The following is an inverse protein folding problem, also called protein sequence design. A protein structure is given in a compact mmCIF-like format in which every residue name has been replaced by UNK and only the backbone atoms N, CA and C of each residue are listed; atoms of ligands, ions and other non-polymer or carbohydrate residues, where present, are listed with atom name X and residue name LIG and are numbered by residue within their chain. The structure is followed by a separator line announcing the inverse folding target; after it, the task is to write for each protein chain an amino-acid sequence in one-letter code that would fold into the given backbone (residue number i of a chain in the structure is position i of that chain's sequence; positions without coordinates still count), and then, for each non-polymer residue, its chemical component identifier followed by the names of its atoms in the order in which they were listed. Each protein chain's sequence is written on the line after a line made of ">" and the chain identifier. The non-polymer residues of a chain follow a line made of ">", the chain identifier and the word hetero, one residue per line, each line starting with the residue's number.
data_IF_806813511948
#
_entry.id   IF_806813511948
#
_cell.length_a   1.000
_cell.length_b   1.000
_cell.length_c   1.000
_cell.angle_alpha   90.00
_cell.angle_beta   90.00
_cell.angle_gamma   90.00
#
_symmetry.space_group_name_H-M   'P 1'
#
loop_
_entity.id
_entity.type
_entity.pdbx_description
1 polymer ?
#
# COMPACT_ATOMS: atom_id res chain seq x y z
N UNK A 1 52.89 33.16 -50.39
CA UNK A 1 51.93 32.27 -50.86
C UNK A 1 52.14 30.80 -49.90
N UNK A 2 51.40 30.30 -50.02
CA UNK A 2 51.33 28.99 -48.77
C UNK A 2 50.85 29.34 -47.30
N UNK A 3 49.57 29.98 -47.36
CA UNK A 3 48.47 29.81 -47.85
C UNK A 3 47.73 28.41 -46.39
N UNK A 4 47.17 29.22 -45.55
CA UNK A 4 46.07 29.12 -44.80
C UNK A 4 45.02 27.68 -44.36
N UNK A 5 46.23 26.42 -44.48
CA UNK A 5 45.47 24.44 -43.99
C UNK A 5 45.68 24.30 -42.79
N UNK A 6 47.13 25.21 -41.98
CA UNK A 6 46.82 24.71 -40.55
C UNK A 6 46.06 24.59 -39.82
N UNK A 7 44.84 26.18 -40.02
CA UNK A 7 43.75 26.61 -39.14
C UNK A 7 42.63 26.06 -39.46
N UNK A 8 42.08 25.38 -40.34
CA UNK A 8 40.91 24.72 -40.70
C UNK A 8 40.63 23.43 -39.77
N UNK A 9 42.05 22.31 -39.52
CA UNK A 9 41.84 21.24 -38.79
C UNK A 9 41.27 21.45 -37.07
N UNK A 10 41.71 22.87 -36.22
CA UNK A 10 40.97 22.46 -34.97
C UNK A 10 39.90 23.00 -34.98
N UNK A 11 39.61 23.65 -36.00
CA UNK A 11 37.73 24.13 -36.39
C UNK A 11 36.94 22.73 -36.20
N UNK A 12 37.36 21.64 -36.88
CA UNK A 12 35.98 20.47 -37.22
C UNK A 12 36.04 19.70 -35.37
N UNK A 13 37.08 19.79 -34.62
CA UNK A 13 37.13 18.99 -33.37
C UNK A 13 36.29 19.54 -32.24
N UNK A 14 35.59 20.57 -32.47
CA UNK A 14 34.91 21.05 -31.48
C UNK A 14 33.07 21.38 -31.62
N UNK A 15 33.10 20.74 -32.77
CA UNK A 15 31.53 20.71 -33.39
C UNK A 15 31.43 19.29 -32.90
N UNK A 16 31.68 18.33 -32.18
CA UNK A 16 30.69 17.18 -32.53
C UNK A 16 31.02 15.84 -30.45
N UNK A 17 31.57 16.95 -29.90
CA UNK A 17 31.57 17.00 -28.74
C UNK A 17 30.57 17.60 -27.64
N UNK A 18 29.40 18.47 -28.20
CA UNK A 18 28.92 19.16 -27.72
C UNK A 18 27.33 18.47 -27.55
N UNK A 19 27.38 16.95 -28.30
CA UNK A 19 25.93 16.38 -28.90
C UNK A 19 25.56 14.92 -27.32
N UNK A 20 26.81 15.47 -26.57
CA UNK A 20 26.39 13.52 -25.61
C UNK A 20 26.53 13.81 -24.72
N UNK A 21 25.55 15.23 -24.00
CA UNK A 21 24.97 15.25 -22.78
C UNK A 21 23.99 15.86 -22.05
N UNK A 22 23.02 14.93 -23.08
CA UNK A 22 21.55 14.77 -23.05
C UNK A 22 21.20 13.33 -22.19
N UNK A 23 22.40 13.15 -21.19
CA UNK A 23 22.06 12.07 -20.45
C UNK A 23 20.77 12.34 -19.78
N UNK A 24 19.25 11.84 -20.62
CA UNK A 24 18.18 12.28 -19.75
C UNK A 24 18.33 11.60 -18.41
N UNK A 25 18.07 11.70 -17.37
CA UNK A 25 17.49 11.11 -16.19
C UNK A 25 16.62 9.85 -16.47
N UNK A 26 16.46 9.18 -17.50
CA UNK A 26 15.38 8.50 -17.74
C UNK A 26 15.26 7.59 -15.84
N UNK A 27 14.51 8.81 -15.29
CA UNK A 27 13.55 8.05 -13.77
C UNK A 27 13.18 6.76 -14.45
N UNK A 28 13.81 5.81 -13.87
CA UNK A 28 13.33 4.04 -14.26
C UNK A 28 11.96 4.46 -13.62
N UNK A 29 10.59 4.65 -14.55
CA UNK A 29 9.50 4.38 -14.49
C UNK A 29 9.03 2.87 -13.53
N UNK A 30 9.42 3.12 -12.32
CA UNK A 30 9.36 1.83 -11.05
C UNK A 30 7.92 1.20 -11.48
N UNK A 31 8.20 0.62 -12.61
CA UNK A 31 6.82 -0.43 -13.27
C UNK A 31 6.83 -1.19 -11.72
N UNK A 32 5.67 -0.85 -11.53
CA UNK A 32 5.25 -1.53 -10.15
C UNK A 32 5.68 -3.49 -10.46
N UNK A 33 6.69 -3.76 -9.82
CA UNK A 33 7.32 -4.93 -10.50
C UNK A 33 7.18 -5.94 -9.70
N UNK A 34 5.47 -5.85 -9.65
CA UNK A 34 4.76 -7.49 -8.96
C UNK A 34 5.19 -7.46 -7.56
N UNK A 35 5.66 -6.44 -6.44
CA UNK A 35 6.51 -6.42 -5.41
C UNK A 35 5.87 -7.76 -4.81
N UNK A 36 6.56 -8.78 -3.80
CA UNK A 36 6.17 -9.51 -2.98
C UNK A 36 5.25 -8.44 -1.80
N UNK A 37 4.56 -8.96 -1.22
CA UNK A 37 3.68 -8.51 -0.42
C UNK A 37 4.65 -8.21 1.20
N UNK A 38 4.87 -7.42 1.36
CA UNK A 38 6.22 -7.27 2.49
C UNK A 38 5.39 -6.98 3.71
N UNK A 39 4.87 -8.42 4.24
CA UNK A 39 4.43 -9.22 5.62
C UNK A 39 4.91 -8.38 6.80
N UNK A 40 6.03 -8.31 6.92
CA UNK A 40 6.73 -7.47 8.15
C UNK A 40 6.07 -6.16 8.38
N UNK A 41 6.73 -5.28 7.31
CA UNK A 41 6.35 -4.07 7.05
C UNK A 41 4.73 -3.58 6.89
N UNK A 42 4.00 -4.32 6.16
CA UNK A 42 2.46 -4.33 6.71
C UNK A 42 2.04 -5.03 7.93
N UNK A 43 2.88 -5.95 8.66
CA UNK A 43 2.08 -5.72 10.29
C UNK A 43 2.59 -4.21 11.03
N UNK A 44 3.85 -4.44 10.55
CA UNK A 44 4.28 -3.00 11.89
C UNK A 44 3.40 -1.93 11.34
N UNK A 45 2.97 -1.47 10.05
CA UNK A 45 1.72 -0.82 9.72
C UNK A 45 0.89 -0.71 10.24
N UNK A 46 0.43 -1.49 10.11
CA UNK A 46 -1.62 -1.76 10.53
C UNK A 46 -1.38 -1.77 11.96
N UNK A 47 -0.63 -2.47 12.90
CA UNK A 47 -0.01 -2.61 14.42
C UNK A 47 0.06 -1.36 14.55
N UNK A 48 0.91 -0.05 14.22
CA UNK A 48 1.07 1.32 13.80
C UNK A 48 -0.17 1.79 14.34
N UNK A 49 -0.78 1.89 12.65
CA UNK A 49 -2.51 2.37 12.45
C UNK A 49 -3.35 2.31 13.71
N UNK A 50 -3.63 1.29 13.79
CA UNK A 50 -4.11 0.51 14.62
C UNK A 50 -4.02 1.30 16.23
N UNK A 51 -3.14 0.61 17.02
CA UNK A 51 -3.10 1.92 18.27
C UNK A 51 -2.99 2.81 18.42
N UNK A 52 -1.81 3.54 17.04
CA UNK A 52 -2.39 5.10 17.21
C UNK A 52 -3.51 5.64 17.14
N UNK A 53 -4.30 4.99 16.15
CA UNK A 53 -6.07 5.52 15.99
C UNK A 53 -6.53 5.58 17.06
N UNK A 54 -6.72 3.90 18.03
CA UNK A 54 -7.40 3.92 19.04
C UNK A 54 -6.72 4.98 20.52
N UNK A 55 -5.44 5.38 20.19
CA UNK A 55 -5.32 6.04 21.63
C UNK A 55 -5.50 7.44 21.05
N UNK A 56 -5.53 8.10 20.14
CA UNK A 56 -5.56 9.19 19.74
C UNK A 56 -6.95 9.80 19.74
N UNK A 57 -7.85 9.21 18.83
CA UNK A 57 -8.94 9.70 18.56
C UNK A 57 -10.01 10.00 20.05
N UNK A 58 -10.82 11.20 19.60
CA UNK A 58 -11.37 12.04 20.42
C UNK A 58 -12.68 10.80 21.29
N UNK A 59 -13.05 10.08 20.24
CA UNK A 59 -13.74 8.98 20.72
C UNK A 59 -13.41 7.50 20.85
N UNK A 60 -13.45 6.82 21.84
CA UNK A 60 -12.61 5.77 22.54
C UNK A 60 -12.86 4.49 20.88
N UNK A 61 -12.46 3.57 19.98
CA UNK A 61 -12.63 2.70 19.81
C UNK A 61 -11.85 2.20 19.53
N UNK A 62 -12.41 0.52 20.35
CA UNK A 62 -11.45 -0.40 20.19
C UNK A 62 -10.37 -1.11 18.75
N UNK A 63 -9.31 -1.95 19.24
CA UNK A 63 -8.74 -1.68 18.25
C UNK A 63 -9.42 -3.07 17.49
N UNK A 64 -10.56 -3.70 18.24
CA UNK A 64 -11.01 -4.78 17.52
C UNK A 64 -12.04 -3.83 16.24
N UNK A 65 -12.48 -3.10 16.42
CA UNK A 65 -13.52 -2.49 15.84
C UNK A 65 -13.06 -2.07 15.04
N UNK A 66 -11.77 -1.01 14.86
CA UNK A 66 -11.05 -0.32 13.75
C UNK A 66 -10.52 -1.62 12.94
N UNK A 67 -9.66 -2.78 13.32
CA UNK A 67 -9.66 -3.79 12.51
C UNK A 67 -10.72 -4.32 11.64
N UNK A 68 -11.50 -4.86 12.13
CA UNK A 68 -13.03 -5.14 11.58
C UNK A 68 -13.83 -4.63 10.80
N UNK A 69 -13.58 -3.30 10.61
CA UNK A 69 -14.08 -2.28 9.65
C UNK A 69 -12.76 -1.93 8.89
N UNK A 70 -11.89 -2.05 8.87
CA UNK A 70 -10.61 -2.37 8.23
C UNK A 70 -10.77 -3.80 6.93
N UNK A 71 -11.10 -5.03 7.81
CA UNK A 71 -11.23 -5.98 6.90
C UNK A 71 -12.21 -6.05 6.00
N UNK A 72 -13.84 -5.04 6.62
CA UNK A 72 -14.95 -4.60 5.48
C UNK A 72 -14.11 -3.79 4.62
N UNK A 73 -13.47 -3.44 4.55
CA UNK A 73 -12.68 -2.13 3.67
C UNK A 73 -12.42 -2.43 2.93
N UNK A 74 -12.25 -4.34 2.82
CA UNK A 74 -11.45 -4.93 1.58
C UNK A 74 -12.39 -5.04 0.63
N UNK A 75 -13.88 -5.47 0.78
CA UNK A 75 -14.48 -5.53 -0.48
C UNK A 75 -14.77 -4.12 -1.46
N UNK A 76 -13.77 -2.95 -1.30
CA UNK A 76 -13.66 -2.20 -2.15
C UNK A 76 -12.81 -2.18 -3.10
N UNK A 77 -11.93 -3.37 -2.96
CA UNK A 77 -11.24 -3.94 -3.93
C UNK A 77 -11.75 -5.77 -4.20
N UNK A 78 -12.40 -6.42 -3.42
CA UNK A 78 -12.91 -7.50 -4.17
C UNK A 78 -14.86 -7.51 -3.42
N UNK A 79 -15.98 -6.68 -4.08
CA UNK A 79 -17.08 -6.77 -3.83
C UNK A 79 -17.93 -7.49 -3.18
N UNK A 80 -17.44 -9.12 -3.29
CA UNK A 80 -17.93 -10.31 -3.29
C UNK A 80 -17.45 -10.63 -1.84
N UNK A 81 -16.23 -9.93 -1.52
CA UNK A 81 -15.87 -9.97 0.27
C UNK A 81 -16.57 -9.78 1.18
N UNK A 82 -16.95 -10.50 2.13
CA UNK A 82 -17.50 -10.43 3.50
C UNK A 82 -17.21 -10.96 4.44
N UNK A 83 -16.84 -9.89 5.62
CA UNK A 83 -16.61 -10.35 7.12
C UNK A 83 -17.50 -10.25 7.97
N UNK A 84 -17.83 -11.45 8.57
CA UNK A 84 -18.78 -11.93 9.69
C UNK A 84 -18.54 -12.48 11.06
N UNK A 85 -18.76 -12.23 11.78
CA UNK A 85 -18.49 -12.04 13.34
C UNK A 85 -19.41 -13.47 13.75
N UNK A 86 -18.92 -14.53 14.37
CA UNK A 86 -18.80 -15.46 14.63
C UNK A 86 -18.65 -16.41 16.31
N UNK A 87 -19.27 -15.89 17.70
CA UNK A 87 -18.59 -16.00 18.77
C UNK A 87 -17.13 -15.80 18.69
N UNK A 88 -16.67 -16.85 18.96
CA UNK A 88 -14.92 -16.12 19.01
C UNK A 88 -14.05 -15.96 17.63
N UNK A 89 -14.71 -16.42 16.38
CA UNK A 89 -14.46 -16.59 15.11
C UNK A 89 -15.34 -15.07 14.21
N UNK A 90 -13.22 -15.05 13.17
CA UNK A 90 -14.10 -13.80 12.07
C UNK A 90 -14.45 -14.59 11.14
N UNK A 91 -15.16 -14.71 10.69
CA UNK A 91 -15.46 -15.47 9.41
C UNK A 91 -14.99 -14.47 7.96
N UNK A 92 -14.16 -15.08 7.03
CA UNK A 92 -13.72 -14.05 5.74
C UNK A 92 -14.40 -14.92 5.01
N UNK A 93 -14.88 -14.53 3.87
CA UNK A 93 -15.73 -15.58 2.81
C UNK A 93 -15.96 -14.73 1.29
N UNK A 94 -15.52 -14.83 0.38
CA UNK A 94 -15.53 -14.98 -0.83
C UNK A 94 -15.45 -15.28 -1.75
N UNK A 95 -15.46 -15.22 -3.28
CA UNK A 95 -15.92 -16.51 -4.07
C UNK A 95 -15.05 -16.69 -4.57
N UNK A 96 -13.86 -16.77 -4.88
CA UNK A 96 -11.93 -16.49 -4.97
C UNK A 96 -11.45 -17.82 -3.62
N UNK A 97 -12.28 -17.91 -2.23
CA UNK A 97 -11.55 -18.41 -1.04
C UNK A 97 -12.45 -19.08 -0.18
N UNK A 98 -13.81 -19.23 -0.85
CA UNK A 98 -14.88 -19.75 -0.13
C UNK A 98 -14.69 -19.00 1.36
N UNK A 99 -15.04 -19.82 2.14
CA UNK A 99 -15.03 -19.55 3.68
C UNK A 99 -13.60 -19.53 4.59
N UNK A 100 -13.07 -18.66 5.28
CA UNK A 100 -12.12 -18.64 6.26
C UNK A 100 -12.35 -18.35 7.50
N UNK A 101 -11.78 -19.01 8.26
CA UNK A 101 -11.83 -18.68 9.62
C UNK A 101 -10.73 -18.01 10.43
N UNK A 102 -10.80 -17.45 11.58
CA UNK A 102 -9.55 -16.76 12.07
C UNK A 102 -9.95 -17.07 13.75
N UNK A 103 -9.28 -17.49 14.23
CA UNK A 103 -9.75 -16.83 15.81
C UNK A 103 -9.43 -15.35 16.48
N UNK A 104 -10.83 -15.07 16.76
CA UNK A 104 -10.76 -13.27 17.46
C UNK A 104 -9.28 -12.75 18.26
N UNK A 105 -8.84 -12.41 18.00
CA UNK A 105 -7.97 -11.85 18.78
C UNK A 105 -8.28 -10.75 20.19
N UNK A 106 -7.45 -10.77 21.23
CA UNK A 106 -8.20 -10.16 22.61
C UNK A 106 -8.66 -8.58 21.91
N UNK A 107 -9.95 -7.90 22.68
CA UNK A 107 -10.10 -6.50 21.48
C UNK A 107 -8.97 -5.23 21.90
N UNK A 108 -8.16 -5.40 22.21
CA UNK A 108 -7.32 -4.31 22.57
C UNK A 108 -5.69 -4.38 22.06
N UNK A 109 -5.62 -5.57 21.64
CA UNK A 109 -4.26 -6.40 21.17
C UNK A 109 -3.93 -6.18 19.59
N UNK A 110 -3.30 -4.90 19.45
CA UNK A 110 -3.25 -4.17 18.12
C UNK A 110 -2.10 -5.26 17.27
N UNK A 111 -0.92 -5.82 18.00
CA UNK A 111 -0.25 -6.66 17.25
C UNK A 111 -0.99 -7.82 16.56
N UNK A 112 -1.53 -8.00 17.81
CA UNK A 112 -2.58 -9.98 17.02
C UNK A 112 -3.42 -9.19 16.01
N UNK A 113 -4.24 -8.41 16.72
CA UNK A 113 -5.07 -7.87 15.05
C UNK A 113 -4.73 -7.59 13.75
N UNK A 114 -3.09 -6.69 14.02
CA UNK A 114 -2.64 -6.59 12.80
C UNK A 114 -2.31 -7.90 12.00
N UNK A 115 -1.37 -8.64 13.04
CA UNK A 115 -1.34 -10.05 12.26
C UNK A 115 -2.41 -10.95 11.68
N UNK A 116 -3.43 -10.82 12.27
CA UNK A 116 -5.00 -11.10 11.66
C UNK A 116 -4.91 -10.97 10.12
N UNK A 117 -5.04 -9.35 10.18
CA UNK A 117 -5.14 -8.54 8.99
C UNK A 117 -4.29 -9.17 7.96
N UNK A 118 -2.62 -8.79 7.92
CA UNK A 118 -2.00 -9.13 7.29
C UNK A 118 -1.83 -10.80 6.47
N UNK A 119 -2.93 -11.74 7.81
CA UNK A 119 -2.95 -13.25 6.86
C UNK A 119 -4.38 -13.45 6.58
N UNK A 120 -5.00 -12.63 6.34
CA UNK A 120 -6.35 -12.22 5.74
C UNK A 120 -6.17 -11.96 4.13
N UNK A 121 -4.75 -10.54 4.16
CA UNK A 121 -4.12 -10.19 2.73
C UNK A 121 -4.00 -11.09 2.25
N UNK A 122 -2.98 -12.09 2.83
CA UNK A 122 -2.10 -12.93 2.08
C UNK A 122 -2.99 -14.34 1.19
N UNK A 123 -4.04 -14.65 2.51
CA UNK A 123 -5.03 -15.99 1.80
C UNK A 123 -6.05 -15.34 0.80
N UNK A 124 -6.38 -13.46 0.68
CA UNK A 124 -6.94 -13.09 -0.72
C UNK A 124 -5.64 -12.99 -1.91
N UNK A 125 -4.26 -12.26 -1.52
CA UNK A 125 -3.72 -12.53 -2.80
C UNK A 125 -2.77 -13.92 -2.93
N UNK A 126 -3.65 -15.40 -2.27
CA UNK A 126 -3.16 -16.09 -2.49
C UNK A 126 -4.08 -16.58 -3.70
N UNK A 127 -5.34 -15.98 -3.87
CA UNK A 127 -6.31 -16.73 -4.87
C UNK A 127 -7.42 -15.74 -5.27
N UNK A 128 -7.57 -14.48 -5.23
CA UNK A 128 -8.18 -13.68 -5.56
C UNK A 128 -7.57 -12.55 -6.37
N UNK A 129 -7.58 -13.13 -7.95
CA UNK A 129 -6.68 -12.39 -9.22
C UNK A 129 -6.86 -10.66 -8.83
N UNK A 130 -7.54 -9.75 -8.12
CA UNK A 130 -7.77 -8.56 -8.02
C UNK A 130 -7.27 -8.38 -6.65
N UNK A 131 -6.90 -9.08 -5.60
CA UNK A 131 -5.84 -9.09 -4.69
C UNK A 131 -4.41 -9.28 -4.92
N UNK A 132 -4.32 -10.18 -6.02
CA UNK A 132 -2.63 -10.45 -6.48
C UNK A 132 -2.35 -8.86 -7.12
N UNK A 133 -3.14 -8.41 -8.04
CA UNK A 133 -3.07 -6.82 -9.24
C UNK A 133 -2.72 -5.72 -7.57
N UNK A 134 -3.74 -5.84 -6.74
CA UNK A 134 -3.62 -4.67 -6.26
C UNK A 134 -1.88 -4.38 -4.99
N UNK A 135 -1.25 -3.74 -5.41
CA UNK A 135 0.09 -2.69 -4.49
C UNK A 135 -0.37 -2.68 -2.98
N UNK A 136 0.70 -2.98 -2.31
CA UNK A 136 0.80 -2.56 -0.45
C UNK A 136 -0.12 -1.43 -0.48
N UNK A 137 -0.18 0.02 -1.57
CA UNK A 137 -0.71 1.19 -0.72
C UNK A 137 -2.41 0.97 -1.31
N UNK A 138 -2.28 0.42 -2.38
CA UNK A 138 -4.25 -0.33 -2.40
C UNK A 138 -4.35 -0.58 -1.58
N UNK A 139 -3.63 -1.94 -0.77
CA UNK A 139 -3.98 -2.71 0.22
C UNK A 139 -4.07 -1.53 1.22
N UNK A 140 -3.58 -1.03 1.84
CA UNK A 140 -3.04 -0.56 2.94
C UNK A 140 -4.60 1.22 3.00
N UNK A 141 -4.78 1.35 1.46
CA UNK A 141 -5.85 2.22 1.64
C UNK A 141 -7.15 1.89 2.24
N UNK A 142 -7.63 0.46 1.31
CA UNK A 142 -8.63 -0.27 1.82
C UNK A 142 -8.74 -0.80 2.87
N UNK A 143 -8.06 -1.05 3.62
CA UNK A 143 -7.89 -1.12 5.18
C UNK A 143 -8.04 -0.31 5.92
N UNK A 144 -7.11 1.29 6.03
CA UNK A 144 -7.04 2.42 6.77
C UNK A 144 -8.79 2.86 6.72
N UNK A 145 -9.27 3.39 5.59
CA UNK A 145 -10.42 4.12 4.82
C UNK A 145 -11.74 3.08 5.43
N UNK A 146 -11.61 1.56 5.62
CA UNK A 146 -12.23 1.05 6.23
C UNK A 146 -12.20 1.27 7.84
N UNK A 147 -11.39 1.15 8.52
CA UNK A 147 -11.49 1.42 9.64
C UNK A 147 -11.36 2.78 10.60
N UNK A 148 -11.05 3.92 9.46
CA UNK A 148 -11.30 5.27 9.92
C UNK A 148 -12.76 5.50 9.49
N UNK A 149 -13.35 5.07 8.36
CA UNK A 149 -15.44 4.95 8.46
C UNK A 149 -15.97 5.12 9.84
N UNK A 150 -15.44 4.75 11.21
CA UNK A 150 -16.51 4.20 12.26
C UNK A 150 -15.85 5.95 13.10
N UNK A 151 -14.93 7.01 12.27
CA UNK A 151 -14.41 8.03 13.08
C UNK A 151 -14.86 9.56 12.73
N UNK A 152 -15.02 9.54 11.23
CA UNK A 152 -15.72 10.46 10.57
C UNK A 152 -15.44 10.72 9.40
N UNK A 153 -16.82 10.97 8.39
CA UNK A 153 -16.69 10.43 7.14
C UNK A 153 -15.94 11.12 6.13
N UNK A 154 -15.31 11.70 6.47
CA UNK A 154 -13.67 12.85 5.53
C UNK A 154 -12.30 12.03 6.22
N UNK A 155 -12.85 11.12 7.52
CA UNK A 155 -11.11 10.68 7.35
C UNK A 155 -10.55 9.59 6.26
N UNK A 156 -9.85 9.87 5.67
CA UNK A 156 -8.71 8.64 5.12
C UNK A 156 -7.57 8.55 5.64
N UNK A 157 -7.04 7.51 4.76
CA UNK A 157 -5.45 7.14 4.75
C UNK A 157 -5.07 8.01 3.52
N UNK A 158 -4.32 8.89 4.18
CA UNK A 158 -3.00 9.76 3.13
C UNK A 158 -1.94 7.87 2.65
N UNK A 159 -1.55 7.71 1.45
CA UNK A 159 -0.64 7.06 0.90
C UNK A 159 0.59 8.04 1.22
N UNK A 160 1.68 7.14 0.84
CA UNK A 160 3.29 7.79 1.30
C UNK A 160 3.30 8.75 0.15
N UNK A 161 3.02 8.35 -0.95
CA UNK A 161 3.14 9.33 -2.31
C UNK A 161 2.05 10.66 -1.67
N UNK A 162 0.74 10.68 -1.17
CA UNK A 162 -0.03 11.98 -0.66
C UNK A 162 0.58 12.67 0.01
N UNK A 163 1.08 12.00 1.43
CA UNK A 163 1.99 12.48 2.20
C UNK A 163 3.00 13.11 1.83
N UNK A 164 3.34 12.72 0.88
CA UNK A 164 4.71 13.53 0.10
C UNK A 164 4.35 14.82 -0.23
N UNK A 165 3.17 14.65 -1.36
CA UNK A 165 2.71 16.15 -1.59
C UNK A 165 1.83 16.75 -0.78
N UNK A 166 1.33 16.86 0.38
CA UNK A 166 0.72 17.68 0.96
C UNK A 166 1.85 18.27 2.18
N UNK A 167 3.24 18.10 2.22
CA UNK A 167 4.38 18.29 2.85
C UNK A 167 4.39 20.19 2.19
#
# INVERSE_FOLDING_TARGET
>A
MITKRCIKLAQKAAAVFLIASLTACAVPDRQASRSEFPVALAQDTLETGYRQISQRFIENVSVRDLALEGLRGLSTIEPSLRIEEYADEILLQSSYIGTRRYNAPFPEDSDAWARLTVRALMDLRARSPEFRAADSEKLYEAVFDGSLSLLDKFSRYASAKQATENR
#
